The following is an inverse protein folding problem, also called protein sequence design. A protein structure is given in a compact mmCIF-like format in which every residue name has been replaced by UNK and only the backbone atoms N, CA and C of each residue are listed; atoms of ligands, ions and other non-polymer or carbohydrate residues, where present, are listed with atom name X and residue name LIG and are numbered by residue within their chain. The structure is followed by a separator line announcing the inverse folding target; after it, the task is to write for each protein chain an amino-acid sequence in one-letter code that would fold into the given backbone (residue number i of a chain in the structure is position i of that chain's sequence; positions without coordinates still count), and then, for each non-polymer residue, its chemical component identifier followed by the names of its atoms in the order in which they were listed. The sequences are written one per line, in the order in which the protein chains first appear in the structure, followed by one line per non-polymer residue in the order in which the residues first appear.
data_IF_753521821056
#
_entry.id   IF_753521821056
#
_cell.length_a   1.000
_cell.length_b   1.000
_cell.length_c   1.000
_cell.angle_alpha   90.00
_cell.angle_beta   90.00
_cell.angle_gamma   90.00
#
_symmetry.space_group_name_H-M   'P 1'
#
loop_
_entity.id
_entity.type
_entity.pdbx_description
1 polymer ?
#
# COMPACT_ATOMS: atom_id res chain seq x y z
N UNK A 1 0.08 29.11 -18.15
CA UNK A 1 -0.71 27.93 -17.38
C UNK A 1 0.66 26.51 -17.16
N UNK A 2 0.58 26.34 -15.74
CA UNK A 2 1.72 24.65 -16.13
C UNK A 2 0.48 23.99 -15.65
N UNK A 3 0.26 23.15 -16.23
CA UNK A 3 -0.39 22.03 -15.73
C UNK A 3 0.12 21.19 -14.23
N UNK A 4 -0.35 20.81 -13.47
CA UNK A 4 -0.07 20.11 -12.40
C UNK A 4 0.76 18.82 -12.66
N UNK A 5 1.83 18.84 -12.44
CA UNK A 5 2.76 17.44 -12.93
C UNK A 5 2.07 15.75 -12.31
N UNK A 6 1.05 16.30 -11.20
CA UNK A 6 0.63 15.45 -10.34
C UNK A 6 -0.55 14.40 -11.60
N UNK A 7 -1.17 15.55 -12.55
CA UNK A 7 -2.70 14.36 -13.07
C UNK A 7 -2.38 13.21 -13.94
N UNK A 8 -1.40 13.78 -14.79
CA UNK A 8 -1.14 12.79 -15.65
C UNK A 8 -0.07 11.88 -15.48
N UNK A 9 0.58 12.09 -14.66
CA UNK A 9 1.57 10.86 -13.75
C UNK A 9 1.13 10.02 -13.12
N UNK A 10 -0.24 10.36 -12.16
CA UNK A 10 -1.05 9.78 -11.72
C UNK A 10 -1.13 8.54 -12.77
N UNK A 11 -2.23 8.77 -13.32
CA UNK A 11 -2.60 7.59 -14.33
C UNK A 11 -1.52 6.92 -14.78
N UNK A 12 -0.40 7.06 -15.11
CA UNK A 12 0.70 6.23 -16.00
C UNK A 12 1.16 5.42 -14.60
N UNK A 13 1.60 6.01 -13.56
CA UNK A 13 1.82 4.98 -12.52
C UNK A 13 0.79 3.66 -11.99
N UNK A 14 -0.35 4.32 -12.53
CA UNK A 14 -1.28 2.98 -11.83
C UNK A 14 -1.26 1.25 -12.51
N UNK A 15 -0.42 0.95 -13.87
CA UNK A 15 -0.18 -0.36 -14.18
C UNK A 15 1.01 -0.77 -13.37
N UNK A 16 2.33 0.38 -13.40
CA UNK A 16 3.27 -0.60 -12.62
C UNK A 16 2.87 -0.74 -11.09
N UNK A 17 2.46 0.05 -10.67
CA UNK A 17 1.74 -0.11 -8.98
C UNK A 17 0.94 -1.52 -8.86
N UNK A 18 0.13 -1.56 -9.66
CA UNK A 18 -0.47 -2.77 -10.04
C UNK A 18 0.53 -4.07 -10.00
N UNK A 19 1.36 -4.09 -11.15
CA UNK A 19 2.34 -4.93 -11.16
C UNK A 19 3.31 -5.36 -9.86
N UNK A 20 3.65 -4.08 -8.74
CA UNK A 20 4.61 -4.07 -8.27
C UNK A 20 4.21 -4.73 -6.75
N UNK A 21 2.82 -4.54 -6.40
CA UNK A 21 1.89 -4.56 -5.32
C UNK A 21 1.50 -6.41 -5.96
N UNK A 22 1.12 -6.67 -7.00
CA UNK A 22 1.38 -8.24 -7.18
C UNK A 22 2.02 -9.05 -6.45
N UNK A 23 3.60 -8.73 -7.61
CA UNK A 23 4.54 -9.28 -7.43
C UNK A 23 5.38 -9.33 -5.62
N UNK A 24 4.48 -8.33 -4.84
CA UNK A 24 5.26 -8.12 -3.41
C UNK A 24 4.33 -9.58 -2.83
N UNK A 25 2.92 -9.18 -2.51
CA UNK A 25 1.79 -9.85 -2.28
C UNK A 25 2.67 -11.23 -2.30
N UNK A 26 3.09 -11.96 -3.63
CA UNK A 26 3.55 -12.81 -4.25
C UNK A 26 4.94 -13.42 -3.58
N UNK A 27 5.66 -12.72 -3.46
CA UNK A 27 6.97 -12.47 -3.02
C UNK A 27 6.84 -13.31 -0.99
N UNK A 28 6.19 -12.37 -0.31
CA UNK A 28 5.97 -12.58 0.66
C UNK A 28 4.90 -13.41 1.21
N UNK A 29 4.17 -13.96 0.27
CA UNK A 29 2.75 -14.84 0.72
C UNK A 29 1.92 -13.89 1.18
N UNK A 30 1.87 -12.79 1.49
CA UNK A 30 0.73 -11.80 2.06
C UNK A 30 -0.71 -11.64 1.15
N UNK A 31 -2.24 -11.64 1.96
CA UNK A 31 -3.51 -11.70 1.15
C UNK A 31 -3.82 -10.45 0.28
N UNK A 32 -3.29 -9.28 0.24
CA UNK A 32 -3.72 -8.33 0.11
C UNK A 32 -2.46 -7.06 0.17
N UNK A 33 -2.80 -6.08 -1.29
CA UNK A 33 -1.39 -4.96 -0.99
C UNK A 33 -2.26 -3.99 -1.35
N UNK A 34 -2.60 -2.79 -0.75
CA UNK A 34 -3.03 -1.66 -1.81
C UNK A 34 -2.07 -0.19 -1.60
N UNK A 35 -2.21 0.72 -2.47
CA UNK A 35 -1.50 1.99 -2.44
C UNK A 35 -2.03 3.10 -1.75
N UNK A 36 -1.57 4.17 -0.91
CA UNK A 36 -1.80 5.30 -0.52
C UNK A 36 -1.15 6.42 -1.28
N UNK A 37 -1.57 7.77 -1.60
CA UNK A 37 -0.98 9.01 -2.75
C UNK A 37 -1.37 10.06 -1.75
N UNK A 38 -0.35 10.49 -1.70
CA UNK A 38 -1.22 12.30 -1.28
C UNK A 38 -1.92 12.62 -2.16
N UNK A 39 -2.98 13.44 -1.43
CA UNK A 39 -3.75 14.33 -2.75
C UNK A 39 -2.84 15.29 -3.19
N UNK A 40 -3.36 16.28 -4.11
CA UNK A 40 -2.41 17.35 -4.94
C UNK A 40 -1.79 18.38 -3.88
N UNK A 41 -2.64 18.96 -2.78
CA UNK A 41 -1.80 19.55 -1.82
C UNK A 41 -0.90 18.84 -0.87
N UNK A 42 -0.82 17.94 -0.94
CA UNK A 42 0.08 17.31 0.16
C UNK A 42 -0.41 17.50 1.37
N UNK A 43 -1.55 17.45 2.00
CA UNK A 43 -2.29 17.23 3.17
C UNK A 43 -2.56 16.33 3.95
N UNK A 44 -3.12 15.29 2.70
CA UNK A 44 -3.90 14.12 2.92
C UNK A 44 -3.52 12.98 2.50
N UNK A 45 -3.50 11.74 2.70
CA UNK A 45 -3.56 10.08 2.44
C UNK A 45 -4.83 9.51 1.85
N UNK A 46 -4.64 9.49 0.50
CA UNK A 46 -6.28 8.32 -0.41
C UNK A 46 -5.23 7.58 -1.04
N UNK A 47 -6.66 6.60 -0.60
CA UNK A 47 -6.63 5.33 -1.12
C UNK A 47 -6.36 5.73 -2.73
N UNK A 48 -5.66 5.00 -3.52
CA UNK A 48 -5.32 4.36 -4.64
C UNK A 48 -6.45 3.66 -5.32
N UNK A 49 -6.88 4.02 -6.47
CA UNK A 49 -8.37 2.53 -7.13
C UNK A 49 -7.62 1.36 -6.94
N UNK A 50 -6.02 1.29 -7.22
CA UNK A 50 -5.08 -0.25 -6.93
C UNK A 50 -4.96 -1.26 -5.60
N UNK A 51 -5.36 -2.10 -5.99
CA UNK A 51 -5.06 -3.18 -5.05
C UNK A 51 -4.97 -4.72 -5.44
N UNK A 52 -3.37 -5.27 -4.96
CA UNK A 52 -4.09 -6.61 -5.25
C UNK A 52 -4.28 -7.60 -3.87
N UNK A 53 -5.11 -8.69 -4.46
CA UNK A 53 -5.32 -9.94 -4.17
C UNK A 53 -4.51 -10.97 -4.33
N UNK A 54 -3.94 -11.68 -3.60
CA UNK A 54 -2.72 -12.78 -3.83
C UNK A 54 -3.64 -14.30 -4.69
N UNK A 55 -2.90 -13.93 -6.16
CA UNK A 55 -3.62 -15.28 -6.91
C UNK A 55 -3.87 -16.63 -6.24
N UNK A 56 -3.03 -17.00 -5.04
CA UNK A 56 -3.68 -18.49 -4.87
C UNK A 56 -4.10 -18.48 -3.49
N UNK A 57 -5.16 -17.39 -3.25
CA UNK A 57 -6.22 -17.49 -2.23
C UNK A 57 -7.98 -17.98 -2.96
N UNK A 58 -8.57 -18.65 -2.01
CA UNK A 58 -9.64 -19.05 -2.88
C UNK A 58 -10.61 -17.83 -2.81
N UNK A 59 -11.76 -18.51 -3.62
CA UNK A 59 -12.77 -17.33 -4.27
C UNK A 59 -13.70 -16.39 -3.31
N UNK A 60 -13.64 -17.32 -2.22
CA UNK A 60 -14.66 -16.54 -0.87
C UNK A 60 -12.82 -15.70 -0.27
N UNK A 61 -11.84 -16.07 -0.23
CA UNK A 61 -11.11 -15.00 0.58
C UNK A 61 -11.08 -14.09 -0.50
N UNK A 62 -10.98 -14.44 -1.88
CA UNK A 62 -10.68 -13.01 -2.95
C UNK A 62 -11.99 -12.69 -3.01
N UNK A 63 -13.23 -12.73 -3.11
CA UNK A 63 -14.04 -12.06 -2.75
C UNK A 63 -14.14 -11.06 -1.65
N UNK A 64 -14.23 -11.29 -0.81
CA UNK A 64 -13.73 -10.94 0.94
C UNK A 64 -12.43 -9.67 0.50
N UNK A 65 -11.51 -10.15 0.26
CA UNK A 65 -10.60 -9.34 0.00
C UNK A 65 -10.85 -8.17 -1.11
N UNK A 66 -11.75 -8.52 -2.43
CA UNK A 66 -11.72 -7.34 -3.13
C UNK A 66 -13.21 -6.48 -2.78
N UNK A 67 -13.88 -7.04 -1.49
CA UNK A 67 -15.15 -5.98 -0.81
C UNK A 67 -14.67 -4.80 0.25
N UNK A 68 -13.20 -6.15 0.61
CA UNK A 68 -12.44 -4.98 1.66
C UNK A 68 -11.94 -3.35 0.87
N UNK A 69 -11.14 -3.97 0.04
CA UNK A 69 -10.35 -2.80 -0.92
C UNK A 69 -11.61 -1.32 -1.33
N UNK A 70 -12.91 -2.18 -1.54
CA UNK A 70 -14.01 -1.24 -1.98
C UNK A 70 -14.68 -0.58 -0.74
N UNK A 71 -14.62 -1.05 0.29
CA UNK A 71 -14.83 -0.39 1.35
C UNK A 71 -13.45 0.72 2.07
N UNK A 72 -12.79 -0.03 1.76
CA UNK A 72 -11.07 1.01 1.90
C UNK A 72 -11.11 2.04 1.28
N UNK A 73 -11.43 2.28 0.34
CA UNK A 73 -11.51 3.57 -0.61
C UNK A 73 -12.10 4.94 -0.14
N UNK A 74 -12.98 4.38 1.10
CA UNK A 74 -13.99 5.37 1.64
C UNK A 74 -13.10 6.75 2.79
N UNK A 75 -11.99 6.21 3.07
CA UNK A 75 -10.98 6.12 4.12
C UNK A 75 -10.12 7.44 3.79
N UNK A 76 -10.01 8.70 4.40
CA UNK A 76 -8.69 9.61 4.14
C UNK A 76 -8.35 9.62 5.20
N UNK A 77 -7.08 9.72 5.10
CA UNK A 77 -5.95 10.02 6.94
C UNK A 77 -5.66 11.48 6.10
N UNK A 78 -4.93 11.35 7.64
CA UNK A 78 -4.22 12.84 7.96
C UNK A 78 -2.79 12.53 7.66
N UNK A 79 -2.00 13.09 7.60
CA UNK A 79 -0.22 12.54 7.92
C UNK A 79 0.03 12.84 9.24
N UNK A 80 0.30 11.69 9.62
CA UNK A 80 0.36 11.02 10.80
C UNK A 80 -0.79 9.70 11.29
N UNK A 81 -1.94 9.67 10.81
CA UNK A 81 -2.92 8.29 11.37
C UNK A 81 -2.81 7.56 10.23
N UNK A 82 -2.93 6.35 11.50
CA UNK A 82 -2.71 4.65 10.85
C UNK A 82 -1.20 4.17 10.53
N UNK A 83 -1.31 3.47 9.78
CA UNK A 83 -0.24 3.02 9.20
C UNK A 83 0.62 3.23 7.88
N UNK A 84 -0.33 4.06 6.97
CA UNK A 84 0.18 4.98 6.12
C UNK A 84 1.28 6.15 6.26
N UNK A 85 0.14 6.84 7.22
CA UNK A 85 0.66 8.31 8.36
C UNK A 85 1.93 8.18 8.41
N UNK A 86 2.07 7.22 9.26
CA UNK A 86 3.69 6.78 9.92
C UNK A 86 4.50 6.50 8.95
N UNK A 87 4.23 5.40 7.96
CA UNK A 87 5.18 5.10 6.92
C UNK A 87 5.67 6.76 6.29
N UNK A 88 4.69 7.74 5.82
CA UNK A 88 5.04 9.08 5.16
C UNK A 88 6.15 9.75 6.55
N UNK A 89 5.72 10.07 7.56
CA UNK A 89 5.83 10.71 8.25
C UNK A 89 7.64 10.56 8.62
N UNK A 90 7.75 9.19 9.04
CA UNK A 90 9.18 8.12 9.16
C UNK A 90 10.00 7.73 8.07
N UNK A 91 9.24 7.98 6.79
CA UNK A 91 10.34 7.84 5.52
C UNK A 91 10.05 6.29 5.63
N UNK A 92 10.42 6.13 6.35
CA UNK A 92 10.66 4.17 6.70
C UNK A 92 9.80 2.96 6.68
N UNK A 93 9.91 1.84 6.61
CA UNK A 93 8.49 0.01 6.69
C UNK A 93 8.56 0.73 8.40
N UNK A 94 6.97 0.42 7.95
CA UNK A 94 6.34 0.38 9.27
C UNK A 94 5.76 -0.94 9.21
N UNK A 95 5.47 -1.62 10.94
CA UNK A 95 5.19 -3.14 10.89
C UNK A 95 3.80 -2.66 12.34
N UNK A 96 2.36 -3.54 11.68
CA UNK A 96 1.79 -3.60 12.90
C UNK A 96 1.51 -5.11 13.03
N UNK A 97 1.85 -5.96 14.08
CA UNK A 97 1.22 -7.12 14.56
C UNK A 97 -0.12 -7.59 14.15
N UNK A 98 -0.83 -6.53 14.49
CA UNK A 98 -2.31 -7.18 14.31
C UNK A 98 -2.95 -5.79 14.12
N UNK A 99 -3.47 -5.64 13.04
CA UNK A 99 -4.59 -4.55 12.77
C UNK A 99 -5.78 -4.46 13.17
N UNK A 100 -6.24 -5.86 13.46
CA UNK A 100 -7.75 -5.70 14.13
C UNK A 100 -7.93 -5.58 15.51
N UNK A 101 -6.72 -5.32 16.16
CA UNK A 101 -7.14 -4.55 18.13
C UNK A 101 -7.09 -3.16 17.54
N UNK A 102 -7.43 -2.66 18.64
CA UNK A 102 -6.90 -1.28 18.61
C UNK A 102 -5.29 -0.76 19.39
N UNK A 103 -5.19 -0.34 19.11
CA UNK A 103 -3.37 0.42 19.47
C UNK A 103 -3.39 1.82 19.35
N UNK A 104 -2.44 2.23 20.23
CA UNK A 104 -2.36 3.28 20.36
C UNK A 104 -1.67 4.43 19.37
N UNK A 105 -2.56 5.30 19.07
CA UNK A 105 -2.49 5.59 17.77
C UNK A 105 -3.44 5.55 16.68
N UNK A 106 -4.51 4.86 16.48
CA UNK A 106 -6.10 5.26 15.67
C UNK A 106 -5.56 4.51 14.49
N UNK A 107 -5.60 3.45 13.95
CA UNK A 107 -5.96 2.73 12.69
C UNK A 107 -7.45 2.79 12.83
N UNK A 108 -7.36 3.46 12.05
CA UNK A 108 -9.09 3.79 11.47
C UNK A 108 -10.08 3.17 10.95
N UNK A 109 -9.22 1.29 10.32
CA UNK A 109 -9.41 0.94 9.49
C UNK A 109 -9.40 -0.57 10.44
N UNK A 110 -9.59 -0.79 11.74
CA UNK A 110 -9.37 -1.31 12.82
C UNK A 110 -10.77 -2.52 12.57
N UNK A 111 -11.93 -1.85 12.66
CA UNK A 111 -13.11 -3.04 12.29
C UNK A 111 -13.29 -3.45 11.17
N UNK A 112 -12.65 -2.41 10.06
CA UNK A 112 -12.89 -3.01 9.01
C UNK A 112 -11.92 -4.38 8.80
N UNK A 113 -10.48 -4.30 9.48
CA UNK A 113 -9.59 -5.40 9.22
C UNK A 113 -10.11 -6.74 9.85
N UNK A 114 -10.84 -6.59 10.97
CA UNK A 114 -11.13 -7.53 12.13
C UNK A 114 -12.77 -7.99 10.94
N UNK A 115 -13.51 -7.43 10.54
CA UNK A 115 -14.72 -7.92 9.64
C UNK A 115 -14.13 -8.60 8.82
N UNK A 116 -12.86 -8.50 8.16
CA UNK A 116 -12.53 -9.17 6.61
C UNK A 116 -11.03 -10.05 7.25
N UNK A 117 -11.39 -10.80 8.66
CA UNK A 117 -10.04 -11.16 8.76
C UNK A 117 -8.56 -10.89 8.46
N UNK A 118 -8.09 -9.64 8.34
CA UNK A 118 -6.95 -8.94 8.66
C UNK A 118 -6.27 -8.45 9.48
N UNK A 119 -4.84 -8.97 9.49
CA UNK A 119 -3.91 -9.25 10.82
C UNK A 119 -2.82 -8.67 10.88
N UNK A 120 -1.34 -8.97 10.39
CA UNK A 120 -0.49 -8.19 10.46
C UNK A 120 -0.53 -7.37 9.25
N UNK A 121 0.23 -6.24 9.23
CA UNK A 121 0.37 -4.96 8.42
C UNK A 121 1.78 -4.49 8.48
N UNK A 122 2.16 -4.43 7.08
CA UNK A 122 3.24 -3.68 6.74
C UNK A 122 2.66 -2.72 5.63
N UNK A 123 3.59 -1.66 6.02
CA UNK A 123 3.90 -0.68 5.04
C UNK A 123 4.95 0.41 4.54
N UNK A 124 5.55 0.80 3.64
CA UNK A 124 6.59 0.91 3.17
C UNK A 124 6.78 2.27 2.17
N UNK A 125 7.73 3.51 2.23
CA UNK A 125 7.62 4.44 1.18
C UNK A 125 7.86 3.70 -0.65
N UNK A 126 7.43 4.09 -1.50
CA UNK A 126 7.99 4.06 -2.60
C UNK A 126 8.24 5.41 -3.31
N UNK A 127 9.48 5.60 -3.48
CA UNK A 127 10.20 6.59 -4.11
C UNK A 127 10.20 7.10 -5.36
N UNK A 128 10.30 8.31 -5.76
CA UNK A 128 10.98 8.55 -6.65
C UNK A 128 12.23 9.72 -7.18
N UNK A 129 13.07 9.20 -7.04
CA UNK A 129 14.33 10.51 -6.66
C UNK A 129 14.25 10.45 -4.77
N UNK A 130 13.77 11.36 -4.43
CA UNK A 130 13.82 11.80 -3.10
C UNK A 130 12.49 11.84 -2.28
N UNK A 131 11.21 12.01 -3.46
CA UNK A 131 9.92 12.23 -3.25
C UNK A 131 9.06 10.84 -2.81
N UNK A 132 8.69 11.11 -1.79
CA UNK A 132 7.37 9.59 -1.72
C UNK A 132 6.17 9.38 -3.05
N UNK A 133 5.93 9.10 -3.89
CA UNK A 133 5.09 8.99 -5.05
C UNK A 133 3.89 7.77 -4.52
N UNK A 134 4.34 7.29 -3.26
CA UNK A 134 3.40 6.10 -3.20
C UNK A 134 3.39 5.22 -2.00
N UNK A 135 2.91 5.00 -0.87
CA UNK A 135 2.89 4.57 0.18
C UNK A 135 2.47 2.78 -0.17
N UNK A 136 2.77 1.75 -0.26
CA UNK A 136 2.47 0.59 -0.30
C UNK A 136 2.07 -0.35 1.24
N UNK A 137 1.05 -0.81 1.05
CA UNK A 137 0.54 -1.56 2.41
C UNK A 137 0.04 -2.86 2.36
N UNK A 138 0.44 -3.82 2.71
CA UNK A 138 0.01 -5.13 2.75
C UNK A 138 -0.58 -6.01 3.82
N UNK A 139 -1.42 -6.79 4.15
CA UNK A 139 -1.76 -7.74 4.98
C UNK A 139 -2.00 -9.19 4.98
N UNK A 140 -2.10 -9.49 5.62
CA UNK A 140 -2.17 -10.95 6.09
C UNK A 140 -3.19 -11.37 7.23
N UNK A 141 -3.45 -12.61 7.23
CA UNK A 141 -5.10 -13.28 8.08
C UNK A 141 -4.17 -13.52 9.19
N UNK A 142 -2.74 -13.48 9.31
CA UNK A 142 -2.41 -14.02 10.59
C UNK A 142 -1.59 -12.59 11.18
N UNK A 143 -1.12 -12.45 12.78
CA UNK A 143 -0.81 -11.92 13.54
C UNK A 143 0.55 -11.94 14.08
N UNK A 144 1.53 -11.53 13.54
CA UNK A 144 2.80 -11.94 14.06
C UNK A 144 3.65 -10.47 14.35
N UNK A 145 4.68 -11.05 15.10
CA UNK A 145 6.06 -9.61 15.43
C UNK A 145 6.84 -9.97 14.38
N UNK A 146 7.30 -8.49 14.52
CA UNK A 146 8.20 -8.13 13.07
C UNK A 146 8.95 -8.85 12.61
N UNK A 147 8.76 -9.31 11.59
CA UNK A 147 10.09 -9.94 10.74
C UNK A 147 10.47 -9.19 9.87
N UNK A 148 11.93 -8.74 9.69
CA UNK A 148 12.83 -8.11 8.94
C UNK A 148 13.58 -8.52 7.36
N UNK A 149 12.97 -10.08 7.61
CA UNK A 149 13.57 -10.63 6.24
C UNK A 149 12.10 -10.58 5.07
N UNK A 150 10.75 -10.74 6.08
CA UNK A 150 9.39 -10.24 5.59
C UNK A 150 9.72 -8.81 5.10
N UNK A 151 10.29 -8.12 6.04
CA UNK A 151 10.54 -6.29 5.12
C UNK A 151 11.21 -6.50 4.23
N UNK A 152 12.12 -7.10 3.90
CA UNK A 152 13.17 -6.69 2.85
C UNK A 152 13.47 -7.29 1.96
N UNK A 153 12.47 -8.41 2.06
CA UNK A 153 12.05 -9.24 0.56
C UNK A 153 11.07 -8.45 -0.17
N UNK A 154 10.07 -7.83 0.86
CA UNK A 154 9.05 -7.08 0.46
C UNK A 154 9.48 -5.82 -0.23
N UNK A 155 10.34 -5.30 0.38
CA UNK A 155 10.84 -3.76 -0.46
C UNK A 155 11.82 -4.36 -1.90
N UNK A 156 12.63 -5.20 -1.73
CA UNK A 156 13.36 -6.27 -2.66
C UNK A 156 11.74 -6.19 -4.05
N UNK A 157 10.96 -6.77 -3.65
CA UNK A 157 10.10 -7.14 -5.09
C UNK A 157 9.53 -5.93 -5.47
N UNK A 158 9.04 -4.57 -4.13
CA UNK A 158 8.59 -3.42 -5.39
C UNK A 158 9.79 -3.01 -6.24
N UNK A 159 11.15 -2.60 -6.10
CA UNK A 159 12.53 -2.09 -6.23
C UNK A 159 12.39 -2.20 -8.04
N UNK A 160 11.25 -3.55 -9.23
CA UNK A 160 11.58 -2.37 -10.69
C UNK A 160 10.75 -1.19 -10.95
N UNK A 161 10.22 -0.52 -9.79
CA UNK A 161 9.59 0.53 -9.74
C UNK A 161 10.47 1.93 -10.17
N UNK A 162 11.72 1.43 -9.31
CA UNK A 162 13.17 2.67 -8.96
C UNK A 162 13.18 2.57 -10.89
N UNK A 163 13.05 1.26 -11.68
CA UNK A 163 14.20 1.84 -12.88
C UNK A 163 13.60 1.49 -14.02
N UNK A 164 11.99 1.15 -14.39
CA UNK A 164 11.01 1.79 -15.92
C UNK A 164 10.40 2.13 -15.36
N UNK A 165 10.64 3.54 -15.89
CA UNK A 165 9.92 4.75 -16.54
C UNK A 165 11.07 5.92 -17.45
N UNK A 166 10.81 6.19 -18.61
CA UNK A 166 11.77 7.16 -19.51
C UNK A 166 13.23 5.60 -20.07
N UNK A 167 12.68 5.48 -20.93
CA UNK A 167 13.49 5.26 -22.24
C UNK A 167 12.39 4.50 -23.77
N UNK A 168 11.21 4.51 -23.22
CA UNK A 168 10.23 4.50 -24.63
C UNK A 168 8.90 5.70 -24.88
N UNK A 169 9.80 6.58 -25.32
CA UNK A 169 9.05 7.34 -26.20
C UNK A 169 10.18 8.06 -26.73
N UNK A 170 11.29 8.04 -27.58
CA UNK A 170 11.61 8.71 -28.80
C UNK A 170 12.22 7.91 -30.03
N UNK A 171 11.14 7.52 -30.46
CA UNK A 171 11.71 6.94 -32.01
C UNK A 171 10.10 7.43 -32.71
#
# INVERSE_FOLDING_TARGET
MVEPIYTNAVSTLHPAFAGALSRVCQSINWDYGEAWMLNPEETLLELSPIWCVHPNRDDDRRDALEKFGVCSRSFVLSINEGLPGRVFQLRQPQWIEDVSVPSEGYFLRNQLAKAFNLKAGLGFPIFRDQAIIAIFVFFTDRAFEKDKDVIQLAIAAATPLEYEEFYVIDR
#
